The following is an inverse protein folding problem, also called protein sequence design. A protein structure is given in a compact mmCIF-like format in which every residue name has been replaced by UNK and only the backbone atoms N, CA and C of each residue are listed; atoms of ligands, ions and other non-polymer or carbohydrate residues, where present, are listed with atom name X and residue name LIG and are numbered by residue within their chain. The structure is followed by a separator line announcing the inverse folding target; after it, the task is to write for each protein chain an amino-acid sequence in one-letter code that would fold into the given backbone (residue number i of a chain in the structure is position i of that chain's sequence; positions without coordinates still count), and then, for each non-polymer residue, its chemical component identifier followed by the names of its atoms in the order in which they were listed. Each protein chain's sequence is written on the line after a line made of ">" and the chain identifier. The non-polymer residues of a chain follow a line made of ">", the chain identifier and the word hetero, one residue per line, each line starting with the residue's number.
data_IF_875253788898
#
_entry.id   IF_875253788898
#
_cell.length_a   1.000
_cell.length_b   1.000
_cell.length_c   1.000
_cell.angle_alpha   90.00
_cell.angle_beta   90.00
_cell.angle_gamma   90.00
#
_symmetry.space_group_name_H-M   'P 1'
#
loop_
_entity.id
_entity.type
_entity.pdbx_description
1 polymer ?
#
# COMPACT_ATOMS: atom_id res chain seq x y z
N UNK A 1 -4.87 -11.86 6.27
CA UNK A 1 -4.61 -10.90 5.24
C UNK A 1 -5.37 -10.17 4.23
N UNK A 2 -5.59 -8.97 3.97
CA UNK A 2 -6.21 -8.57 2.52
C UNK A 2 -4.95 -8.21 1.24
N UNK A 3 -5.17 -8.25 0.15
CA UNK A 3 -4.56 -8.16 -0.51
C UNK A 3 -5.15 -7.16 -1.43
N UNK A 4 -4.56 -6.12 -2.29
CA UNK A 4 -4.96 -5.10 -2.94
C UNK A 4 -3.95 -4.86 -3.92
N UNK A 5 -4.88 -4.66 -5.16
CA UNK A 5 -3.85 -4.55 -6.06
C UNK A 5 -4.16 -3.00 -6.76
N UNK A 6 -2.56 -2.26 -6.87
CA UNK A 6 -2.82 -0.83 -7.22
C UNK A 6 -2.10 -1.02 -8.64
N UNK A 7 -1.12 -1.80 -9.31
CA UNK A 7 -0.65 -1.87 -10.26
C UNK A 7 -1.31 -1.21 -11.17
N UNK A 8 -0.67 -0.21 -12.16
CA UNK A 8 -1.08 0.52 -13.50
C UNK A 8 -2.02 2.01 -12.82
N UNK A 9 -2.45 1.96 -11.83
CA UNK A 9 -2.88 2.85 -10.93
C UNK A 9 -2.08 4.36 -11.00
N UNK A 10 -2.52 5.24 -11.21
CA UNK A 10 -1.84 6.71 -11.32
C UNK A 10 -2.40 7.20 -9.47
N UNK A 11 -0.96 8.09 -9.09
CA UNK A 11 -0.88 8.94 -7.42
C UNK A 11 -2.25 9.91 -8.12
N UNK A 12 -3.34 10.31 -7.07
CA UNK A 12 -3.56 9.86 -6.03
C UNK A 12 -4.07 8.49 -5.68
N UNK A 13 -4.63 7.66 -6.79
CA UNK A 13 -5.48 6.50 -6.24
C UNK A 13 -4.87 5.26 -5.25
N UNK A 14 -3.66 4.86 -5.45
CA UNK A 14 -3.05 4.08 -4.75
C UNK A 14 -3.55 4.70 -3.54
N UNK A 15 -3.34 5.76 -2.79
CA UNK A 15 -3.01 5.94 -1.40
C UNK A 15 -4.41 6.08 -1.33
N UNK A 16 -5.69 6.39 -1.66
CA UNK A 16 -6.93 6.88 -1.79
C UNK A 16 -7.62 5.21 -1.47
N UNK A 17 -7.35 4.80 -1.94
CA UNK A 17 -7.77 3.13 -1.67
C UNK A 17 -7.04 2.34 -0.69
N UNK A 18 -6.02 2.76 -0.36
CA UNK A 18 -5.24 2.22 1.09
C UNK A 18 -6.25 3.17 2.30
N UNK A 19 -6.45 4.35 2.09
CA UNK A 19 -7.07 4.74 3.18
C UNK A 19 -8.49 4.78 3.47
N UNK A 20 -9.17 4.37 2.10
CA UNK A 20 -10.31 3.83 2.40
C UNK A 20 -10.40 2.25 3.39
N UNK A 21 -9.52 1.64 2.42
CA UNK A 21 -8.86 0.03 3.57
C UNK A 21 -8.99 0.25 5.18
N UNK A 22 -7.99 1.34 5.44
CA UNK A 22 -7.78 1.52 6.65
C UNK A 22 -9.27 1.90 7.68
N UNK A 23 -9.75 2.79 6.70
CA UNK A 23 -10.99 3.15 7.37
C UNK A 23 -11.55 2.23 7.72
N UNK A 24 -12.10 1.39 6.20
CA UNK A 24 -13.29 0.03 6.51
C UNK A 24 -12.51 -1.17 7.38
N UNK A 25 -11.58 -1.92 7.21
CA UNK A 25 -10.65 -2.77 8.35
C UNK A 25 -10.24 -2.37 9.21
N UNK A 26 -10.34 -1.91 10.49
CA UNK A 26 -9.56 -1.25 11.10
C UNK A 26 -8.24 -2.59 12.00
N UNK A 27 -7.29 -2.71 12.10
CA UNK A 27 -6.39 -4.04 12.39
C UNK A 27 -5.68 -5.10 11.53
N UNK A 28 -6.60 -5.05 10.03
CA UNK A 28 -6.22 -5.58 9.19
C UNK A 28 -4.69 -5.34 8.74
N UNK A 29 -4.23 -6.85 8.45
CA UNK A 29 -3.21 -6.44 7.71
C UNK A 29 -3.15 -6.73 5.73
N UNK A 30 -2.63 -5.78 5.36
CA UNK A 30 -2.97 -5.35 4.27
C UNK A 30 -1.52 -5.84 3.02
N UNK A 31 -1.13 -6.60 2.16
CA UNK A 31 -0.62 -6.82 0.81
C UNK A 31 -1.44 -6.04 -0.31
N UNK A 32 -0.38 -5.12 -0.76
CA UNK A 32 -0.54 -4.10 -1.68
C UNK A 32 0.70 -4.40 -2.68
N UNK A 33 -0.06 -4.70 -3.90
CA UNK A 33 1.22 -5.05 -5.08
C UNK A 33 0.92 -3.61 -6.51
N UNK A 34 2.18 -3.58 -6.36
CA UNK A 34 2.36 -1.86 -6.95
C UNK A 34 3.53 -2.67 -7.82
N UNK A 35 3.91 -1.72 -9.05
CA UNK A 35 4.76 -1.56 -9.84
C UNK A 35 5.36 -0.27 -10.12
N UNK A 36 5.38 0.66 -9.37
CA UNK A 36 6.18 1.91 -9.25
C UNK A 36 6.56 2.40 -7.95
N UNK A 37 8.02 2.44 -8.27
CA UNK A 37 8.83 3.33 -6.88
C UNK A 37 8.12 4.59 -6.25
N UNK A 38 7.73 5.28 -7.21
CA UNK A 38 6.93 6.34 -6.49
C UNK A 38 5.38 6.09 -5.95
N UNK A 39 4.64 5.15 -6.34
CA UNK A 39 3.58 4.74 -5.90
C UNK A 39 3.98 4.09 -4.56
N UNK A 40 4.78 3.42 -4.51
CA UNK A 40 5.47 2.26 -2.95
C UNK A 40 5.72 3.47 -1.91
N UNK A 41 6.72 4.69 -2.05
CA UNK A 41 6.83 5.56 -1.42
C UNK A 41 5.66 6.27 -1.22
N UNK A 42 4.95 6.82 -2.00
CA UNK A 42 4.07 7.24 -1.55
C UNK A 42 2.50 6.83 -0.81
N UNK A 43 3.12 5.59 -0.62
CA UNK A 43 1.96 4.11 -0.10
C UNK A 43 2.06 4.09 1.38
N UNK A 44 3.87 4.19 1.41
CA UNK A 44 4.59 4.21 2.61
C UNK A 44 4.58 4.97 3.55
N UNK A 45 4.61 6.46 3.09
CA UNK A 45 4.16 7.40 4.03
C UNK A 45 3.41 7.77 4.53
N UNK A 46 2.31 7.61 3.65
CA UNK A 46 0.80 7.70 4.08
C UNK A 46 0.87 6.41 5.25
N UNK A 47 0.83 5.02 5.28
CA UNK A 47 0.85 4.78 6.22
C UNK A 47 1.38 4.68 7.63
N UNK A 48 2.67 5.36 6.91
CA UNK A 48 3.36 5.25 8.53
C UNK A 48 2.98 6.74 9.14
N UNK A 49 2.65 7.70 8.45
CA UNK A 49 1.72 8.57 9.13
C UNK A 49 0.84 8.49 9.80
N UNK A 50 -0.18 7.33 9.23
CA UNK A 50 -1.26 6.78 10.53
C UNK A 50 -0.68 5.89 11.08
N UNK A 51 0.06 5.38 11.60
CA UNK A 51 0.96 5.13 12.93
C UNK A 51 0.88 3.01 12.39
N UNK A 52 0.96 3.11 11.08
CA UNK A 52 1.21 1.83 10.44
C UNK A 52 2.77 1.34 10.17
N UNK A 53 2.85 0.34 10.49
CA UNK A 53 4.51 -0.12 10.34
C UNK A 53 4.29 -1.20 8.43
N UNK A 54 5.08 -0.62 8.13
CA UNK A 54 5.55 -0.71 6.45
C UNK A 54 6.41 -1.68 6.17
N UNK A 55 6.13 -2.99 5.44
CA UNK A 55 7.25 -3.49 4.88
C UNK A 55 7.22 -3.72 3.27
N UNK A 56 8.26 -3.71 2.34
CA UNK A 56 8.18 -3.92 0.68
C UNK A 56 9.05 -4.17 0.88
N UNK A 57 8.90 -5.09 -0.35
CA UNK A 57 9.35 -6.54 -0.65
C UNK A 57 9.60 -6.13 -2.68
N UNK A 58 10.51 -6.46 -2.94
CA UNK A 58 10.78 -6.22 -4.38
C UNK A 58 10.54 -7.60 -5.27
N UNK A 59 9.55 -8.09 -5.82
CA UNK A 59 9.50 -8.83 -6.77
C UNK A 59 9.02 -9.02 -8.16
N UNK A 60 10.61 -9.51 -8.74
CA UNK A 60 10.83 -8.61 -9.63
C UNK A 60 10.71 -7.45 -10.70
N UNK A 61 9.98 -7.53 -11.49
CA UNK A 61 9.70 -5.61 -11.75
C UNK A 61 8.39 -5.25 -10.85
N UNK A 62 7.59 -5.60 -10.11
CA UNK A 62 6.76 -5.05 -9.01
C UNK A 62 6.81 -5.28 -7.42
N UNK A 63 6.21 -4.47 -6.42
CA UNK A 63 6.28 -4.21 -4.95
C UNK A 63 5.48 -5.17 -4.39
N UNK A 64 5.66 -5.85 -3.32
CA UNK A 64 4.92 -5.88 -2.29
C UNK A 64 5.12 -5.11 -1.41
N UNK A 65 4.02 -4.38 -1.21
CA UNK A 65 4.07 -3.64 0.17
C UNK A 65 3.06 -3.84 1.42
N UNK A 66 3.35 -4.63 2.30
CA UNK A 66 2.64 -4.98 3.76
C UNK A 66 2.42 -3.90 4.61
N UNK A 67 2.02 -3.72 5.01
CA UNK A 67 0.80 -2.35 5.94
C UNK A 67 0.31 -3.39 7.22
N UNK A 68 0.57 -2.88 8.33
CA UNK A 68 0.20 -3.68 9.25
C UNK A 68 0.27 -2.89 10.88
#
# INVERSE_FOLDING_TARGET
>A
MKEIDVRGLSCPEPVLILKNALETDKGETYKILANEAHTVKNLKNFAETNGKKVDIKEVGAEYEVTVS
#
